data_IF_873520080985
#
_entry.id   IF_873520080985
#
_cell.length_a   1.000
_cell.length_b   1.000
_cell.length_c   1.000
_cell.angle_alpha   90.00
_cell.angle_beta   90.00
_cell.angle_gamma   90.00
#
_symmetry.space_group_name_H-M   'P 1'
#
loop_
_entity.id
_entity.type
_entity.pdbx_description
1 polymer ?
#
# COMPACT_ATOMS: atom_id res chain seq x y z
N UNK A 1 -17.88 -23.65 -14.22
CA UNK A 1 -17.30 -22.10 -14.85
C UNK A 1 -18.50 -20.71 -14.74
N UNK A 2 -18.43 -20.32 -13.94
CA UNK A 2 -19.91 -18.88 -13.81
C UNK A 2 -19.03 -18.06 -14.81
N UNK A 3 -19.96 -18.05 -15.97
CA UNK A 3 -19.37 -16.70 -16.28
C UNK A 3 -19.85 -15.36 -15.38
N UNK A 4 -18.89 -14.63 -15.53
CA UNK A 4 -18.99 -12.91 -15.08
C UNK A 4 -19.47 -12.44 -16.13
N UNK A 5 -20.60 -12.22 -15.89
CA UNK A 5 -21.26 -11.51 -16.90
C UNK A 5 -20.55 -9.80 -16.25
N UNK A 6 -19.46 -9.26 -17.99
CA UNK A 6 -19.22 -8.25 -17.80
C UNK A 6 -20.35 -7.23 -18.21
N UNK A 7 -20.94 -7.04 -16.60
CA UNK A 7 -22.35 -5.52 -16.87
C UNK A 7 -21.22 -4.49 -17.32
N UNK A 8 -21.87 -4.05 -18.84
CA UNK A 8 -21.41 -2.78 -19.08
C UNK A 8 -21.70 -1.73 -17.86
N UNK A 9 -21.02 -0.97 -17.48
CA UNK A 9 -20.76 -0.02 -17.05
C UNK A 9 -22.00 1.06 -17.66
N UNK A 10 -22.52 1.11 -18.95
CA UNK A 10 -23.67 1.51 -19.21
C UNK A 10 -25.03 0.89 -19.28
N UNK A 11 -25.01 -0.58 -18.91
CA UNK A 11 -25.77 -0.79 -18.51
C UNK A 11 -27.17 -0.20 -17.86
N UNK A 12 -26.21 0.23 -16.42
CA UNK A 12 -26.71 0.27 -14.78
C UNK A 12 -27.14 2.02 -14.82
N UNK A 13 -28.26 1.40 -14.09
CA UNK A 13 -28.97 2.73 -13.67
C UNK A 13 -28.05 4.05 -12.97
N UNK A 14 -28.05 5.18 -12.75
CA UNK A 14 -27.58 6.27 -11.88
C UNK A 14 -28.03 5.30 -10.39
N UNK A 15 -28.58 5.02 -9.57
CA UNK A 15 -28.47 4.37 -8.23
C UNK A 15 -27.59 3.23 -8.24
N UNK A 16 -27.49 2.26 -9.37
CA UNK A 16 -26.16 1.52 -9.52
C UNK A 16 -24.58 2.06 -9.31
N UNK A 17 -24.43 2.82 -10.33
CA UNK A 17 -23.25 3.49 -10.48
C UNK A 17 -22.96 4.43 -9.39
N UNK A 18 -23.64 4.68 -8.44
CA UNK A 18 -23.44 5.47 -7.25
C UNK A 18 -22.55 4.36 -6.09
N UNK A 19 -23.33 3.56 -6.31
CA UNK A 19 -23.13 2.44 -5.70
C UNK A 19 -21.96 1.92 -5.71
N UNK A 20 -21.58 1.24 -6.98
CA UNK A 20 -20.10 0.77 -7.76
C UNK A 20 -19.42 1.75 -7.39
N UNK A 21 -19.29 3.77 -7.47
CA UNK A 21 -18.66 3.93 -7.11
C UNK A 21 -18.42 4.00 -5.97
N UNK A 22 -18.74 4.48 -4.88
CA UNK A 22 -18.80 3.98 -3.28
C UNK A 22 -17.98 2.53 -3.15
N UNK A 23 -18.08 1.64 -3.63
CA UNK A 23 -17.37 0.35 -3.42
C UNK A 23 -15.53 0.60 -4.14
N UNK A 24 -15.55 1.32 -5.07
CA UNK A 24 -14.55 1.52 -5.55
C UNK A 24 -13.87 2.87 -4.82
N UNK A 25 -14.40 3.35 -4.07
CA UNK A 25 -13.68 4.38 -3.35
C UNK A 25 -12.96 3.64 -1.80
N UNK A 26 -14.37 2.79 -1.14
CA UNK A 26 -13.74 2.23 -0.39
C UNK A 26 -12.61 1.18 -0.83
N UNK A 27 -12.71 0.17 -1.52
CA UNK A 27 -11.35 -0.72 -2.14
C UNK A 27 -9.89 0.14 -2.23
N UNK A 28 -10.26 1.32 -3.10
CA UNK A 28 -8.81 2.34 -2.88
C UNK A 28 -8.47 2.75 -1.74
N UNK A 29 -9.13 3.34 -0.80
CA UNK A 29 -8.85 3.98 0.49
C UNK A 29 -8.14 2.31 1.04
N UNK A 30 -8.89 1.23 1.09
CA UNK A 30 -8.08 0.16 2.09
C UNK A 30 -6.56 -0.30 0.86
N UNK A 31 -6.44 -0.44 -0.30
CA UNK A 31 -5.04 -0.21 -0.70
C UNK A 31 -4.06 0.79 -0.80
N UNK A 32 -4.35 1.61 -0.52
CA UNK A 32 -3.82 2.52 -0.51
C UNK A 32 -3.03 2.96 1.34
N UNK A 33 -4.41 2.70 1.84
CA UNK A 33 -3.97 2.05 3.81
C UNK A 33 -2.80 0.94 3.84
N UNK A 34 -3.25 -0.33 2.90
CA UNK A 34 -1.97 -1.21 3.31
C UNK A 34 -0.50 -1.06 2.58
N UNK A 35 -0.64 -0.16 1.09
CA UNK A 35 0.26 0.34 0.76
C UNK A 35 1.45 1.15 1.30
N UNK A 36 0.83 1.69 2.30
CA UNK A 36 1.75 2.63 3.32
C UNK A 36 1.97 1.59 3.95
N UNK A 37 1.67 1.02 5.14
CA UNK A 37 1.94 -0.33 5.59
C UNK A 37 3.03 -1.42 5.29
N UNK A 38 2.91 -1.28 4.25
CA UNK A 38 3.48 -2.43 3.34
C UNK A 38 5.01 -1.26 3.10
N UNK A 39 4.64 -0.05 3.11
CA UNK A 39 5.95 0.48 2.70
C UNK A 39 6.53 0.92 4.19
N UNK A 40 6.26 1.56 4.70
CA UNK A 40 6.76 1.76 6.64
C UNK A 40 7.67 0.19 7.14
N UNK A 41 6.92 -0.97 6.53
CA UNK A 41 7.87 -2.26 6.79
C UNK A 41 9.20 -2.42 5.78
N UNK A 42 9.04 -1.99 4.63
CA UNK A 42 10.08 -2.29 3.47
C UNK A 42 11.13 -1.33 3.99
N UNK A 43 10.79 0.36 4.59
CA UNK A 43 11.74 0.77 5.23
C UNK A 43 12.51 0.23 6.19
N UNK A 44 11.57 -0.04 7.41
CA UNK A 44 12.26 -0.87 8.80
C UNK A 44 13.45 -1.78 8.70
N UNK A 45 12.97 -2.82 7.19
CA UNK A 45 13.63 -3.47 6.78
C UNK A 45 14.87 -3.55 6.38
N UNK A 46 15.06 -1.96 5.38
CA UNK A 46 16.74 -1.59 4.86
C UNK A 46 16.69 -0.64 6.16
N UNK A 47 16.22 -0.09 7.37
CA UNK A 47 17.10 0.19 8.08
C UNK A 47 17.85 -0.64 9.08
N UNK A 48 17.43 -2.22 9.16
CA UNK A 48 17.75 -3.31 9.72
C UNK A 48 19.29 -3.63 8.90
N UNK A 49 19.49 -3.17 7.12
CA UNK A 49 20.33 -3.63 6.54
C UNK A 49 21.39 -2.56 6.82
N UNK A 50 20.98 -1.43 6.86
CA UNK A 50 22.28 -0.55 7.44
C UNK A 50 22.39 -0.39 8.62
N UNK A 51 21.73 -0.54 9.36
CA UNK A 51 22.44 -0.76 10.92
C UNK A 51 23.15 -2.16 11.04
N UNK A 52 23.10 -2.86 10.14
CA UNK A 52 23.95 -4.43 10.16
C UNK A 52 25.20 -4.19 9.41
N UNK A 53 25.14 -3.30 8.64
CA UNK A 53 26.49 -2.81 7.69
C UNK A 53 27.31 -1.78 8.43
N UNK A 54 26.61 -0.70 9.05
CA UNK A 54 27.06 -0.24 10.73
C UNK A 54 27.56 -0.93 11.98
N UNK A 55 28.11 -2.16 11.45
CA UNK A 55 28.39 -3.42 12.69
C UNK A 55 29.66 -3.26 12.16
N UNK A 56 30.78 -3.04 12.17
CA UNK A 56 31.65 -3.81 11.90
C UNK A 56 33.12 -3.37 12.72
N UNK A 57 34.60 -4.19 13.11
CA UNK A 57 35.47 -3.98 13.76
C UNK A 57 36.03 -2.82 14.00
N UNK A 58 35.81 -1.62 13.32
CA UNK A 58 35.78 0.13 13.59
C UNK A 58 35.55 0.77 14.75
N UNK A 59 33.93 -0.15 15.02
CA UNK A 59 33.14 0.19 15.68
C UNK A 59 32.71 -0.67 17.23
N UNK A 60 33.56 -1.59 17.53
CA UNK A 60 33.52 -2.55 18.13
C UNK A 60 34.24 -1.99 19.48
N UNK A 61 34.82 -1.29 20.03
CA UNK A 61 35.43 -0.43 21.01
C UNK A 61 35.04 0.91 21.36
N UNK A 62 33.89 1.31 20.44
CA UNK A 62 33.53 2.60 20.39
C UNK A 62 31.68 2.40 20.77
N UNK A 63 31.94 3.77 21.85
CA UNK A 63 31.16 4.02 23.08
C UNK A 63 29.43 4.08 21.68
N UNK A 64 28.82 3.09 21.86
CA UNK A 64 27.77 3.72 21.21
C UNK A 64 26.04 4.02 22.58
N UNK A 65 25.38 5.10 21.73
CA UNK A 65 24.34 4.89 22.63
C UNK A 65 22.96 4.06 22.59
N UNK A 66 22.74 3.28 23.23
CA UNK A 66 21.43 2.39 23.64
C UNK A 66 20.17 3.21 23.98
N UNK A 67 18.95 3.27 23.23
CA UNK A 67 18.27 3.75 23.92
C UNK A 67 17.07 2.94 24.98
N UNK A 68 17.32 3.37 26.00
CA UNK A 68 16.41 2.31 26.73
C UNK A 68 14.44 3.09 27.08
N UNK A 69 14.25 4.22 26.55
CA UNK A 69 12.98 4.85 26.04
C UNK A 69 12.92 6.18 25.15
N UNK A 70 12.09 6.19 24.97
CA UNK A 70 12.08 7.71 23.45
C UNK A 70 12.84 8.66 24.08
N UNK A 71 13.58 8.82 25.29
CA UNK A 71 13.94 9.96 25.86
C UNK A 71 14.94 10.17 26.59
N UNK A 72 15.50 8.52 26.67
CA UNK A 72 16.67 8.07 27.92
C UNK A 72 17.65 7.10 27.20
N UNK A 73 18.71 7.48 27.10
CA UNK A 73 19.80 6.52 26.79
C UNK A 73 20.65 6.06 27.91
N UNK A 74 21.60 5.13 27.41
CA UNK A 74 22.97 4.56 27.84
C UNK A 74 23.97 4.41 27.02
N UNK A 75 25.44 5.08 27.87
CA UNK A 75 26.16 4.75 26.74
C UNK A 75 26.81 2.77 27.02
N UNK A 76 26.98 2.02 26.06
CA UNK A 76 27.15 0.92 26.04
C UNK A 76 28.40 0.61 24.61
N UNK A 77 28.97 -0.48 24.48
CA UNK A 77 29.93 -1.28 23.18
C UNK A 77 29.24 -2.13 22.86
N UNK A 78 29.63 -2.88 21.70
CA UNK A 78 29.62 -4.08 21.60
C UNK A 78 30.30 -5.38 21.15
N UNK A 79 29.80 -6.06 21.95
CA UNK A 79 30.37 -7.39 22.24
C UNK A 79 30.79 -7.97 21.39
N UNK A 80 29.98 -8.29 20.16
CA UNK A 80 30.09 -8.60 18.61
C UNK A 80 29.38 -8.39 17.48
N UNK A 81 30.29 -7.94 16.70
CA UNK A 81 30.34 -6.90 15.37
C UNK A 81 29.92 -8.23 14.42
N UNK A 82 30.11 -9.53 14.59
CA UNK A 82 29.92 -10.59 13.42
C UNK A 82 28.76 -11.47 13.35
N UNK A 83 27.91 -11.21 14.57
CA UNK A 83 26.65 -11.62 15.10
C UNK A 83 25.86 -10.72 15.55
N UNK A 84 24.56 -11.29 15.00
CA UNK A 84 23.30 -10.67 15.49
C UNK A 84 21.95 -11.57 15.65
N UNK A 85 20.96 -11.21 16.20
CA UNK A 85 19.81 -11.75 16.96
C UNK A 85 18.84 -11.06 15.79
N UNK A 86 18.13 -12.07 14.89
CA UNK A 86 17.56 -11.79 13.76
C UNK A 86 16.07 -12.19 13.99
N UNK A 87 15.19 -11.21 14.38
CA UNK A 87 13.15 -11.81 14.58
C UNK A 87 12.97 -12.36 12.99
N UNK A 88 12.54 -13.74 13.20
CA UNK A 88 12.03 -14.50 12.34
C UNK A 88 10.48 -14.44 12.10
N UNK A 89 9.99 -14.08 13.11
CA UNK A 89 8.41 -14.04 13.11
C UNK A 89 7.48 -15.31 14.40
N UNK A 90 6.85 -14.76 14.57
CA UNK A 90 6.03 -15.70 15.86
C UNK A 90 6.64 -15.43 17.16
N UNK A 91 7.09 -14.52 17.31
CA UNK A 91 8.23 -14.34 18.49
C UNK A 91 9.74 -15.15 18.67
N UNK A 92 9.84 -15.58 17.05
CA UNK A 92 10.95 -16.54 17.62
C UNK A 92 12.09 -15.62 16.86
N UNK A 93 13.05 -16.06 17.72
CA UNK A 93 14.52 -15.46 16.95
C UNK A 93 15.94 -16.00 17.16
N UNK A 94 16.65 -15.60 16.69
CA UNK A 94 17.64 -16.81 15.67
C UNK A 94 19.10 -16.04 15.77
N UNK A 95 20.08 -16.62 15.85
CA UNK A 95 21.54 -15.71 15.82
C UNK A 95 21.68 -16.03 14.35
N UNK A 96 22.14 -14.90 13.50
CA UNK A 96 23.11 -15.15 12.17
C UNK A 96 23.84 -14.14 12.19
N UNK A 97 25.10 -14.71 11.08
CA UNK A 97 25.84 -13.63 10.51
C UNK A 97 25.37 -12.23 9.94
N UNK A 98 26.34 -11.24 10.61
CA UNK A 98 26.08 -9.63 9.40
C UNK A 98 25.48 -9.90 8.60
N UNK A 99 26.58 -11.15 7.51
CA UNK A 99 26.03 -11.34 6.19
C UNK A 99 24.95 -11.81 5.84
N UNK A 100 24.46 -12.85 7.03
CA UNK A 100 23.20 -13.38 6.29
C UNK A 100 22.28 -12.93 7.11
N UNK A 101 22.32 -12.07 7.90
CA UNK A 101 21.21 -11.00 8.34
C UNK A 101 21.06 -10.22 6.97
N UNK A 102 22.14 -9.51 6.52
CA UNK A 102 21.64 -8.55 5.16
C UNK A 102 21.03 -9.11 4.17
N UNK A 103 21.55 -10.65 3.97
CA UNK A 103 21.03 -11.40 3.06
C UNK A 103 18.96 -11.78 3.35
N UNK A 104 19.27 -11.88 4.23
CA UNK A 104 17.89 -12.03 5.14
C UNK A 104 16.93 -11.22 4.58
N UNK A 105 17.79 -9.97 5.22
CA UNK A 105 16.75 -8.40 5.00
C UNK A 105 16.48 -8.15 3.67
N UNK A 106 17.40 -8.47 2.73
CA UNK A 106 17.16 -7.62 1.47
C UNK A 106 16.33 -8.78 0.68
N UNK A 107 16.64 -9.85 1.38
CA UNK A 107 15.12 -10.85 0.41
C UNK A 107 14.03 -10.03 1.31
N UNK A 108 13.51 -10.06 2.23
CA UNK A 108 12.23 -9.51 2.76
C UNK A 108 11.82 -7.84 2.11
N UNK A 109 13.39 -7.38 1.43
CA UNK A 109 12.78 -5.89 1.10
C UNK A 109 12.29 -5.89 -0.16
N UNK A 110 12.79 -7.36 -1.07
CA UNK A 110 12.78 -7.67 -2.51
C UNK A 110 11.26 -7.93 -2.60
N UNK A 111 10.88 -9.27 -1.77
CA UNK A 111 9.73 -9.39 -1.76
C UNK A 111 8.29 -8.75 -1.13
N UNK A 112 8.60 -7.73 -0.09
CA UNK A 112 7.59 -6.17 0.33
C UNK A 112 7.26 -5.70 -1.35
N UNK A 113 9.22 -4.94 -1.84
CA UNK A 113 9.20 -4.43 -3.15
C UNK A 113 7.67 -4.69 -4.37
N UNK A 114 7.82 -6.47 -4.57
CA UNK A 114 7.36 -7.29 -5.31
C UNK A 114 5.66 -6.69 -5.35
N UNK A 115 5.36 -7.01 -3.86
CA UNK A 115 3.98 -7.09 -3.66
C UNK A 115 3.41 -5.37 -3.62
N UNK A 116 4.38 -4.29 -3.04
CA UNK A 116 3.66 -3.01 -3.49
C UNK A 116 3.88 -2.43 -5.14
N UNK A 117 4.72 -3.09 -5.53
CA UNK A 117 4.65 -2.91 -7.34
C UNK A 117 3.22 -3.72 -7.50
N UNK A 118 2.42 -4.79 -7.26
CA UNK A 118 1.33 -5.53 -7.68
C UNK A 118 0.08 -4.46 -6.88
N UNK A 119 0.41 -3.82 -6.05
CA UNK A 119 -1.12 -2.78 -5.24
C UNK A 119 -0.55 -1.78 -5.95
N UNK A 120 -0.06 -1.00 -6.48
CA UNK A 120 0.68 0.25 -7.50
C UNK A 120 -0.45 -0.13 -8.35
N UNK A 121 -0.05 -1.10 -9.09
CA UNK A 121 -0.80 -1.26 -10.97
C UNK A 121 -1.78 -1.27 -10.49
N UNK A 122 -2.61 -2.16 -9.10
CA UNK A 122 -3.77 -2.49 -9.08
C UNK A 122 -4.49 -1.02 -8.65
N UNK A 123 -4.08 -0.38 -7.50
CA UNK A 123 -4.49 1.34 -7.79
C UNK A 123 -4.77 1.97 -8.81
N UNK A 124 -3.79 1.81 -9.61
CA UNK A 124 -3.85 2.71 -11.09
C UNK A 124 -4.75 2.02 -11.94
N UNK A 125 -5.46 1.04 -11.87
CA UNK A 125 -6.28 0.45 -12.87
C UNK A 125 -7.45 1.00 -12.19
N UNK A 126 -7.80 0.51 -10.87
CA UNK A 126 -8.98 0.73 -10.59
C UNK A 126 -9.05 2.84 -10.32
N UNK A 127 -7.93 3.48 -9.97
CA UNK A 127 -8.24 4.74 -9.98
C UNK A 127 -8.70 5.20 -11.74
N UNK A 128 -8.56 4.55 -12.38
CA UNK A 128 -8.95 4.71 -14.31
C UNK A 128 -10.24 4.07 -14.29
N UNK A 129 -10.28 2.69 -13.74
CA UNK A 129 -11.74 2.46 -13.59
C UNK A 129 -12.84 3.35 -13.09
N UNK A 130 -12.89 4.01 -11.76
CA UNK A 130 -13.68 5.32 -11.02
C UNK A 130 -13.26 6.54 -11.85
N UNK A 131 -12.86 6.73 -12.72
CA UNK A 131 -12.71 8.19 -13.86
C UNK A 131 -13.40 7.74 -14.76
N UNK A 132 -13.33 6.18 -15.50
CA UNK A 132 -14.46 5.82 -16.56
C UNK A 132 -15.64 6.19 -15.73
N UNK A 133 -16.24 5.32 -14.87
CA UNK A 133 -17.35 5.36 -14.32
C UNK A 133 -18.04 7.09 -13.39
N UNK A 134 -16.98 7.80 -13.38
CA UNK A 134 -17.60 9.44 -13.44
C UNK A 134 -18.10 9.72 -14.21
N UNK A 135 -17.42 9.29 -15.65
CA UNK A 135 -17.87 10.25 -17.04
C UNK A 135 -19.12 9.17 -17.39
N UNK A 136 -19.24 8.57 -17.07
CA UNK A 136 -20.55 7.23 -17.35
C UNK A 136 -21.63 8.21 -16.78
N UNK A 137 -21.11 8.10 -15.54
CA UNK A 137 -22.45 8.87 -14.60
C UNK A 137 -22.82 10.23 -15.29
N UNK A 138 -21.66 11.10 -15.50
CA UNK A 138 -21.99 12.58 -15.52
C UNK A 138 -22.75 12.44 -17.47
N UNK A 139 -22.30 11.46 -18.60
CA UNK A 139 -23.04 12.02 -19.24
C UNK A 139 -24.35 11.13 -19.29
N UNK A 140 -24.67 10.33 -18.33
CA UNK A 140 -26.17 9.83 -18.44
C UNK A 140 -27.06 11.36 -17.69
N UNK A 141 -26.48 11.72 -17.09
CA UNK A 141 -26.94 13.19 -16.09
C UNK A 141 -27.12 14.35 -16.89
N UNK A 142 -26.39 14.41 -18.30
CA UNK A 142 -26.81 15.10 -19.32
C UNK A 142 -28.05 14.48 -19.93
N UNK A 143 -27.94 13.52 -20.46
CA UNK A 143 -29.15 13.12 -21.00
C UNK A 143 -30.33 13.10 -20.48
N UNK A 144 -30.89 12.48 -19.01
CA UNK A 144 -31.22 12.53 -18.66
C UNK A 144 -31.98 14.63 -18.05
N UNK A 145 -31.56 15.55 -18.36
CA UNK A 145 -31.43 16.64 -18.18
C UNK A 145 -31.81 16.95 -19.22
N UNK A 146 -31.77 16.66 -20.32
CA UNK A 146 -31.74 17.33 -21.90
C UNK A 146 -33.43 16.53 -22.25
N UNK A 147 -33.31 15.33 -21.56
CA UNK A 147 -34.70 14.87 -21.95
C UNK A 147 -35.67 15.40 -21.19
N UNK A 148 -35.79 15.33 -19.99
CA UNK A 148 -36.46 16.68 -18.90
C UNK A 148 -36.74 18.24 -19.76
N UNK A 149 -35.83 19.09 -20.20
CA UNK A 149 -36.11 20.11 -20.86
C UNK A 149 -36.96 19.69 -21.95
N UNK A 150 -36.50 18.85 -22.81
CA UNK A 150 -37.44 18.39 -23.61
C UNK A 150 -38.74 18.18 -23.73
N UNK A 151 -39.02 17.47 -22.41
CA UNK A 151 -40.50 16.82 -22.30
C UNK A 151 -41.13 18.70 -21.72
N UNK A 152 -40.42 19.17 -20.98
CA UNK A 152 -40.94 20.51 -20.55
C UNK A 152 -41.22 21.50 -21.40
N UNK A 153 -40.69 21.62 -22.12
CA UNK A 153 -40.69 22.48 -23.99
C UNK A 153 -42.49 21.98 -24.49
N UNK A 154 -42.50 20.63 -24.57
CA UNK A 154 -43.41 20.15 -25.27
C UNK A 154 -44.96 20.41 -24.60
N UNK A 155 -44.91 20.46 -23.37
CA UNK A 155 -45.86 20.58 -21.93
C UNK A 155 -46.38 21.97 -22.27
N UNK A 156 -45.23 22.48 -22.88
CA UNK A 156 -45.81 24.66 -21.86
C UNK A 156 -45.93 24.98 -23.61
N UNK A 157 -46.44 24.25 -24.51
CA UNK A 157 -46.75 24.26 -25.54
C UNK A 157 -48.12 23.66 -26.19
N UNK A 158 -49.14 23.30 -25.44
CA UNK A 158 -50.12 22.47 -25.34
C UNK A 158 -51.04 23.40 -24.13
#
# INVERSE_FOLDING_TARGET
MAQQQRIELQDLDLNQLVEVKKQLEDELSHLTSSFGQLKQAQNRFADCIDSCKSINDANKDKAILVPLTSSLYVPGKLANVEKVIVDIGTGYYVEKSTEDAIKFYTTKVDFVKENLDKIQTTVSQKQGNLRSLVDVMQYKLQLQQQEQKAAATTAVKA
#
